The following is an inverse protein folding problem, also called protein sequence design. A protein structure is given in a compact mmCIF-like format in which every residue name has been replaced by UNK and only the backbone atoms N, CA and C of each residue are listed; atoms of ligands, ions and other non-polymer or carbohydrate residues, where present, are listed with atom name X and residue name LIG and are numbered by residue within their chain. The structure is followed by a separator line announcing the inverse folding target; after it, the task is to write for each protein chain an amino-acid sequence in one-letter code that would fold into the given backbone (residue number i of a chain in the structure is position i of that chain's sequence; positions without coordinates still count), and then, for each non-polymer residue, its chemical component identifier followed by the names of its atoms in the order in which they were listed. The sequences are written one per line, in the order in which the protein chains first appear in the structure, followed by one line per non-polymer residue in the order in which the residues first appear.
data_IF_221204208508
#
_entry.id   IF_221204208508
#
_cell.length_a   1.000
_cell.length_b   1.000
_cell.length_c   1.000
_cell.angle_alpha   90.00
_cell.angle_beta   90.00
_cell.angle_gamma   90.00
#
_symmetry.space_group_name_H-M   'P 1'
#
loop_
_entity.id
_entity.type
_entity.pdbx_description
1 polymer ?
#
# COMPACT_ATOMS: atom_id res chain seq x y z
N UNK A 1 25.64 32.32 -2.61
CA UNK A 1 25.45 30.94 -3.88
C UNK A 1 24.99 29.72 -3.00
N UNK A 2 25.04 29.79 -1.67
CA UNK A 2 24.41 28.62 -1.46
C UNK A 2 22.35 27.86 -1.59
N UNK A 3 21.60 29.39 -1.39
CA UNK A 3 20.38 29.08 -1.90
C UNK A 3 19.66 28.63 -3.38
N UNK A 4 20.57 28.98 -4.32
CA UNK A 4 20.23 28.09 -5.68
C UNK A 4 20.24 26.95 -5.62
N UNK A 5 20.99 26.39 -5.25
CA UNK A 5 21.59 24.84 -5.12
C UNK A 5 20.94 24.05 -3.99
N UNK A 6 20.46 24.91 -3.13
CA UNK A 6 19.38 24.03 -2.05
C UNK A 6 17.83 23.50 -3.02
N UNK A 7 17.21 25.17 -3.31
CA UNK A 7 16.36 24.80 -3.88
C UNK A 7 16.05 23.95 -4.84
N UNK A 8 17.22 23.72 -5.80
CA UNK A 8 17.28 22.94 -7.16
C UNK A 8 17.12 21.07 -6.33
N UNK A 9 18.19 21.16 -5.04
CA UNK A 9 18.13 20.10 -4.89
C UNK A 9 16.77 19.80 -4.16
N UNK A 10 15.85 20.62 -3.54
CA UNK A 10 14.48 19.96 -3.00
C UNK A 10 13.33 20.05 -4.26
N UNK A 11 13.57 20.49 -5.19
CA UNK A 11 12.70 20.25 -6.88
C UNK A 11 13.59 18.95 -6.97
N UNK A 12 14.67 18.44 -7.26
CA UNK A 12 14.92 17.31 -7.68
C UNK A 12 14.00 16.46 -6.65
N UNK A 13 14.21 15.95 -5.53
CA UNK A 13 13.58 15.32 -4.50
C UNK A 13 11.91 15.35 -4.82
N UNK A 14 11.30 16.24 -4.76
CA UNK A 14 9.90 16.75 -5.18
C UNK A 14 9.53 15.94 -6.53
N UNK A 15 9.95 16.05 -7.68
CA UNK A 15 9.81 16.01 -9.00
C UNK A 15 10.15 14.25 -9.08
N UNK A 16 11.27 13.69 -8.15
CA UNK A 16 10.99 12.17 -8.32
C UNK A 16 10.15 11.05 -7.17
N UNK A 17 9.54 12.18 -5.91
CA UNK A 17 8.65 11.63 -5.34
C UNK A 17 7.31 11.60 -6.02
N UNK A 18 7.48 12.68 -6.70
CA UNK A 18 5.80 12.73 -7.54
C UNK A 18 5.73 11.41 -8.49
N UNK A 19 6.96 11.52 -8.90
CA UNK A 19 7.26 10.40 -10.29
C UNK A 19 7.02 8.92 -9.33
N UNK A 20 7.47 8.25 -8.29
CA UNK A 20 7.50 7.39 -7.69
C UNK A 20 5.84 7.16 -7.11
N UNK A 21 4.93 8.26 -6.53
CA UNK A 21 3.66 8.13 -6.43
C UNK A 21 2.79 8.02 -7.55
N UNK A 22 3.22 8.59 -8.48
CA UNK A 22 2.32 8.24 -10.07
C UNK A 22 2.64 6.58 -10.57
N UNK A 23 3.49 6.26 -10.51
CA UNK A 23 3.86 4.59 -10.32
C UNK A 23 3.23 4.22 -9.72
N UNK A 24 3.11 4.23 -8.94
CA UNK A 24 2.53 3.29 -7.34
C UNK A 24 1.10 3.66 -7.60
N UNK A 25 0.49 4.62 -7.95
CA UNK A 25 -1.23 5.09 -8.31
C UNK A 25 -1.43 4.04 -9.79
N UNK A 26 -0.46 3.79 -10.59
CA UNK A 26 -0.83 2.65 -11.71
C UNK A 26 -0.03 1.23 -11.53
N UNK A 27 -0.33 0.70 -9.89
CA UNK A 27 0.19 -0.44 -9.61
C UNK A 27 1.87 -0.87 -9.95
N UNK A 28 2.18 -0.01 -10.57
CA UNK A 28 4.16 -0.24 -11.35
C UNK A 28 4.51 -0.24 -9.83
N UNK A 29 4.81 -1.12 -9.20
CA UNK A 29 5.30 -1.13 -7.72
C UNK A 29 6.88 -1.15 -7.74
N UNK A 30 7.40 -1.68 -8.63
CA UNK A 30 8.81 -2.13 -9.31
C UNK A 30 9.89 -0.90 -9.69
N UNK A 31 8.94 -0.03 -10.45
CA UNK A 31 9.35 1.11 -10.99
C UNK A 31 9.53 2.12 -9.73
N UNK A 32 8.20 2.12 -9.24
CA UNK A 32 8.39 3.07 -7.72
C UNK A 32 9.45 2.73 -6.66
N UNK A 33 9.65 1.25 -6.57
CA UNK A 33 10.86 0.95 -5.78
C UNK A 33 12.22 1.50 -6.86
N UNK A 34 12.56 1.62 -7.89
CA UNK A 34 13.84 1.89 -8.97
C UNK A 34 13.98 3.40 -8.05
N UNK A 35 12.61 4.18 -8.04
CA UNK A 35 12.42 5.91 -8.38
C UNK A 35 12.69 5.92 -7.13
N UNK A 36 12.49 5.23 -5.91
CA UNK A 36 12.17 5.36 -4.30
C UNK A 36 13.65 5.27 -4.00
N UNK A 37 14.59 4.33 -4.25
CA UNK A 37 16.05 3.88 -4.15
C UNK A 37 16.93 4.64 -4.33
N UNK A 38 16.82 5.45 -5.69
CA UNK A 38 17.17 6.85 -6.45
C UNK A 38 17.26 7.79 -5.24
N UNK A 39 16.28 7.96 -4.85
CA UNK A 39 15.88 9.50 -4.34
C UNK A 39 16.63 8.73 -2.94
N UNK A 40 16.58 7.57 -2.09
CA UNK A 40 17.74 7.37 -0.79
C UNK A 40 18.84 7.22 -0.84
N UNK A 41 19.51 7.33 -2.05
CA UNK A 41 21.12 7.69 -2.73
C UNK A 41 21.28 9.07 -2.77
N UNK A 42 20.37 10.00 -3.04
CA UNK A 42 20.74 11.54 -2.64
C UNK A 42 20.38 12.23 -1.90
N UNK A 43 19.46 11.65 -0.87
CA UNK A 43 19.07 11.85 0.05
C UNK A 43 18.46 10.99 0.99
N UNK A 44 19.23 10.29 1.83
CA UNK A 44 19.26 8.89 2.56
C UNK A 44 18.64 8.65 4.23
N UNK A 45 18.14 10.42 4.72
CA UNK A 45 17.05 10.83 5.58
C UNK A 45 16.40 11.02 5.02
N UNK A 46 15.51 10.85 3.95
CA UNK A 46 14.18 11.20 3.67
C UNK A 46 13.35 10.02 3.86
N UNK A 47 12.54 10.09 5.54
CA UNK A 47 11.59 9.69 5.97
C UNK A 47 10.27 9.46 5.03
N UNK A 48 10.09 10.50 4.06
CA UNK A 48 8.74 10.10 3.14
C UNK A 48 8.61 8.60 2.17
N UNK A 49 10.59 8.57 1.67
CA UNK A 49 10.60 7.97 0.76
C UNK A 49 11.10 6.52 1.33
N UNK A 50 11.49 6.52 2.60
CA UNK A 50 11.30 5.08 3.40
C UNK A 50 9.85 4.85 3.56
N UNK A 51 8.82 5.41 3.79
CA UNK A 51 7.56 4.88 4.35
C UNK A 51 6.53 4.54 2.72
N UNK A 52 7.02 5.42 1.70
CA UNK A 52 6.93 5.14 -0.01
C UNK A 52 7.84 3.42 -0.13
N UNK A 53 8.89 3.03 -0.14
CA UNK A 53 9.81 2.07 -0.34
C UNK A 53 9.20 1.25 0.42
N UNK A 54 8.73 1.01 1.86
CA UNK A 54 8.04 0.01 2.44
C UNK A 54 6.82 -0.60 2.16
N UNK A 55 5.64 0.54 1.65
CA UNK A 55 4.43 0.62 0.93
C UNK A 55 4.79 -0.66 -0.14
N UNK A 56 5.63 0.22 -0.81
CA UNK A 56 5.74 -0.52 -2.47
C UNK A 56 6.50 -1.95 -2.35
N UNK A 57 6.74 -2.47 -1.44
CA UNK A 57 7.40 -3.85 -1.15
C UNK A 57 6.63 -4.57 -0.41
N UNK A 58 5.56 -3.70 0.48
CA UNK A 58 4.13 -4.81 1.15
C UNK A 58 3.71 -5.37 0.07
N UNK A 59 3.12 -4.16 -0.97
CA UNK A 59 2.32 -4.38 -2.35
C UNK A 59 2.83 -5.18 -3.53
N UNK A 60 4.34 -6.13 -3.15
CA UNK A 60 4.90 -6.83 -3.78
C UNK A 60 5.28 -8.29 -2.97
N UNK A 61 4.38 -7.51 -1.79
CA UNK A 61 4.52 -9.52 -1.32
C UNK A 61 5.89 -9.60 -0.36
N UNK A 62 7.05 -8.38 -0.77
CA UNK A 62 8.44 -8.37 -0.02
C UNK A 62 8.44 -7.94 1.26
N UNK A 63 7.74 -8.93 2.06
CA UNK A 63 7.60 -8.55 3.57
C UNK A 63 8.52 -8.09 4.48
N UNK A 64 9.91 -8.63 4.36
CA UNK A 64 11.29 -8.45 4.96
C UNK A 64 11.44 -7.34 4.52
N UNK A 65 11.57 -6.80 2.95
CA UNK A 65 12.77 -5.69 2.78
C UNK A 65 11.38 -4.52 3.20
N UNK A 66 10.09 -4.79 3.10
CA UNK A 66 8.97 -3.67 3.78
C UNK A 66 9.05 -3.54 4.94
N UNK A 67 9.01 -4.33 6.12
CA UNK A 67 9.80 -4.28 7.05
C UNK A 67 10.86 -3.54 7.33
N UNK A 68 12.19 -4.00 7.06
CA UNK A 68 13.06 -3.01 6.62
C UNK A 68 13.34 -1.57 6.59
N UNK A 69 12.26 -1.52 5.59
CA UNK A 69 12.09 -0.19 5.31
C UNK A 69 11.31 0.98 5.83
N UNK A 70 10.57 0.04 6.50
CA UNK A 70 9.13 0.92 7.73
C UNK A 70 10.40 0.99 9.40
N UNK A 71 10.93 -0.20 9.24
CA UNK A 71 11.88 0.32 10.64
C UNK A 71 13.10 1.69 10.57
N UNK A 72 13.43 1.52 9.27
CA UNK A 72 14.33 3.06 8.73
C UNK A 72 13.21 3.93 9.24
N UNK A 73 12.38 4.43 8.58
CA UNK A 73 11.51 5.10 8.85
C UNK A 73 11.25 5.56 10.19
N UNK A 74 11.00 4.60 10.77
CA UNK A 74 10.71 4.57 12.59
C UNK A 74 12.44 5.31 13.27
N UNK A 75 13.28 4.63 12.77
CA UNK A 75 14.55 5.11 13.53
C UNK A 75 14.73 6.89 12.43
N UNK A 76 14.19 6.64 11.71
CA UNK A 76 14.48 8.73 11.41
C UNK A 76 13.32 9.52 12.33
N UNK A 77 11.92 8.24 12.26
CA UNK A 77 11.06 9.56 13.55
C UNK A 77 10.37 8.48 13.91
N UNK A 78 10.78 8.31 15.42
CA UNK A 78 10.25 7.02 16.04
C UNK A 78 8.17 7.45 16.41
N UNK A 79 7.49 8.28 15.98
CA UNK A 79 6.73 8.63 16.17
C UNK A 79 5.67 8.60 14.97
N UNK A 80 6.48 8.39 13.63
CA UNK A 80 5.71 7.70 12.55
C UNK A 80 4.99 6.62 12.56
N UNK A 81 3.25 7.24 12.64
CA UNK A 81 2.19 6.50 12.43
C UNK A 81 2.04 5.50 11.11
N UNK A 82 2.54 6.16 10.04
CA UNK A 82 2.73 5.52 8.93
C UNK A 82 3.24 4.15 8.62
N UNK A 83 4.51 4.09 9.41
CA UNK A 83 5.69 3.49 9.40
C UNK A 83 5.28 1.83 10.41
N UNK A 84 4.62 2.40 11.74
CA UNK A 84 4.29 1.75 12.85
C UNK A 84 2.53 0.78 12.56
N UNK A 85 1.59 0.83 11.93
CA UNK A 85 0.55 0.90 10.93
C UNK A 85 0.77 -0.18 9.97
N UNK A 86 1.59 -0.02 9.58
CA UNK A 86 2.12 -1.06 8.39
C UNK A 86 2.99 -2.15 9.01
N UNK A 87 4.15 -2.12 9.82
CA UNK A 87 4.55 -3.06 10.46
C UNK A 87 3.40 -3.57 11.15
N UNK A 88 2.22 -3.25 12.14
CA UNK A 88 1.37 -3.79 13.18
C UNK A 88 0.83 -4.84 11.76
N UNK A 89 0.09 -4.54 10.61
CA UNK A 89 -0.25 -5.43 9.54
C UNK A 89 0.76 -6.53 9.55
N UNK A 90 1.93 -6.14 9.43
CA UNK A 90 2.56 -7.28 8.78
C UNK A 90 3.20 -8.10 9.78
N UNK A 91 3.11 -7.63 10.57
CA UNK A 91 3.35 -8.81 11.82
C UNK A 91 2.24 -9.93 11.79
N UNK A 92 0.76 -9.09 12.12
CA UNK A 92 -0.66 -9.97 11.74
C UNK A 92 -0.39 -10.71 10.54
N UNK A 93 -0.01 -10.30 9.38
CA UNK A 93 0.46 -11.32 8.10
C UNK A 93 0.89 -11.81 8.51
N UNK A 94 2.41 -12.00 8.89
CA UNK A 94 3.45 -13.55 8.99
C UNK A 94 2.76 -14.28 10.58
N UNK A 95 1.85 -13.74 10.98
CA UNK A 95 1.70 -14.58 12.04
C UNK A 95 0.23 -15.54 11.45
N UNK A 96 -0.44 -15.31 10.09
CA UNK A 96 -1.75 -16.09 9.56
C UNK A 96 -0.80 -16.63 8.97
N UNK A 97 -0.41 -18.32 9.24
CA UNK A 97 -0.23 -19.62 8.90
C UNK A 97 -0.79 -19.60 7.48
N UNK A 98 -0.52 -20.60 6.81
CA UNK A 98 -0.87 -20.57 5.18
C UNK A 98 -1.18 -19.57 3.99
N UNK A 99 -1.05 -18.20 4.31
CA UNK A 99 -0.98 -16.91 3.72
C UNK A 99 -0.49 -17.23 2.52
N UNK A 100 -0.75 -17.53 1.24
CA UNK A 100 -0.84 -17.63 0.08
C UNK A 100 -0.64 -15.69 0.17
N UNK A 101 0.81 -15.59 -0.82
CA UNK A 101 1.55 -13.97 -1.16
C UNK A 101 0.23 -13.25 -1.43
N UNK A 102 -0.20 -12.57 -0.76
CA UNK A 102 -0.92 -11.31 -1.20
C UNK A 102 -0.87 -10.87 -2.58
N UNK A 103 -0.64 -11.70 -3.26
CA UNK A 103 0.11 -11.06 -4.68
C UNK A 103 -0.56 -11.94 -5.80
N UNK A 104 -1.07 -13.64 -5.29
CA UNK A 104 -1.00 -14.52 -6.39
C UNK A 104 -2.10 -14.33 -7.48
N UNK A 105 -3.39 -13.87 -6.88
CA UNK A 105 -4.33 -13.62 -7.47
C UNK A 105 -5.54 -12.49 -7.40
N UNK A 106 -5.28 -11.91 -6.74
CA UNK A 106 -6.57 -10.23 -6.76
C UNK A 106 -6.04 -9.63 -8.21
N UNK A 107 -6.58 -9.12 -9.22
CA UNK A 107 -6.67 -8.13 -9.62
C UNK A 107 -6.89 -7.29 -8.92
N UNK A 108 -6.15 -6.13 -8.67
CA UNK A 108 -6.44 -4.77 -7.71
C UNK A 108 -6.89 -3.87 -8.76
N UNK A 109 -7.96 -3.54 -7.95
CA UNK A 109 -9.12 -2.38 -9.28
C UNK A 109 -7.71 -1.21 -9.65
N UNK A 110 -7.53 -1.08 -10.72
CA UNK A 110 -7.10 0.28 -11.14
C UNK A 110 -7.86 1.34 -11.05
N UNK A 111 -6.89 2.35 -10.12
CA UNK A 111 -7.72 3.56 -10.00
C UNK A 111 -8.53 4.15 -10.80
N UNK A 112 -8.10 3.78 -12.55
CA UNK A 112 -9.14 3.83 -13.50
C UNK A 112 -10.56 3.71 -13.69
N UNK A 113 -10.52 2.42 -12.80
CA UNK A 113 -12.07 1.78 -12.87
C UNK A 113 -13.30 2.71 -12.10
N UNK A 114 -12.30 3.57 -11.01
CA UNK A 114 -12.93 4.14 -10.50
C UNK A 114 -13.43 5.37 -11.75
N UNK A 115 -13.78 5.64 -12.83
CA UNK A 115 -14.73 6.32 -13.48
C UNK A 115 -16.19 6.14 -12.61
N UNK A 116 -15.64 7.32 -12.67
CA UNK A 116 -17.16 8.71 -12.03
C UNK A 116 -18.06 8.74 -12.50
N UNK A 117 -18.67 7.72 -12.81
CA UNK A 117 -20.56 7.55 -12.88
C UNK A 117 -21.12 8.21 -11.84
N UNK A 118 -21.56 9.26 -12.00
CA UNK A 118 -22.42 9.63 -11.27
C UNK A 118 -23.68 8.69 -10.39
N UNK A 119 -23.14 8.19 -9.30
CA UNK A 119 -24.65 7.97 -8.98
C UNK A 119 -24.36 5.78 -8.63
N UNK A 120 -22.87 5.87 -8.80
CA UNK A 120 -23.14 4.44 -8.65
C UNK A 120 -21.65 3.80 -7.48
N UNK A 121 -21.26 4.62 -6.88
CA UNK A 121 -21.17 4.72 -5.52
C UNK A 121 -21.68 4.64 -4.24
N UNK A 122 -21.29 3.76 -3.11
CA UNK A 122 -21.79 3.73 -2.28
C UNK A 122 -21.00 3.37 -0.83
N UNK A 123 -21.08 3.62 0.20
CA UNK A 123 -20.40 3.27 1.26
C UNK A 123 -21.31 2.53 1.88
N UNK A 124 -20.78 0.65 2.47
CA UNK A 124 -21.89 0.23 3.84
C UNK A 124 -21.09 -0.01 4.60
N UNK A 125 -21.53 -0.46 5.87
CA UNK A 125 -20.79 -1.26 7.09
C UNK A 125 -21.02 -2.97 7.14
N UNK A 126 -20.27 -3.87 7.19
CA UNK A 126 -20.80 -4.98 7.27
C UNK A 126 -20.54 -5.29 8.56
N UNK A 127 -21.47 -6.03 8.44
CA UNK A 127 -21.93 -6.56 9.99
C UNK A 127 -21.83 -7.78 10.56
N UNK A 128 -21.52 -9.04 9.82
CA UNK A 128 -21.26 -10.18 10.27
C UNK A 128 -19.83 -10.39 9.56
N UNK A 129 -18.79 -9.82 9.83
CA UNK A 129 -17.24 -9.38 9.34
C UNK A 129 -16.39 -11.08 9.58
N UNK A 130 -15.54 -11.27 8.90
CA UNK A 130 -14.92 -12.66 8.54
C UNK A 130 -13.80 -12.83 9.92
N UNK A 131 -13.41 -13.59 9.81
CA UNK A 131 -11.77 -13.64 10.90
C UNK A 131 -11.40 -12.73 11.21
N UNK A 132 -10.06 -12.48 11.93
CA UNK A 132 -9.09 -11.30 11.87
C UNK A 132 -8.16 -11.55 10.69
N UNK A 133 -7.79 -12.95 10.44
CA UNK A 133 -6.96 -13.57 9.91
C UNK A 133 -7.22 -13.71 8.25
N UNK A 134 -8.51 -13.29 7.74
CA UNK A 134 -8.84 -13.13 6.82
C UNK A 134 -8.99 -11.79 6.58
N UNK A 135 -9.46 -10.81 7.17
CA UNK A 135 -10.03 -9.61 7.11
C UNK A 135 -8.11 -9.22 7.23
N UNK A 136 -7.13 -9.09 7.67
CA UNK A 136 -5.66 -8.76 7.42
C UNK A 136 -5.21 -9.00 6.49
N UNK A 137 -5.84 -9.80 5.22
CA UNK A 137 -5.51 -9.76 4.18
C UNK A 137 -6.12 -8.71 2.80
N UNK A 138 -7.05 -8.53 3.50
CA UNK A 138 -7.83 -7.21 2.31
C UNK A 138 -7.20 -6.15 2.61
N UNK A 139 -7.00 -5.37 1.81
CA UNK A 139 -6.44 -3.75 1.27
C UNK A 139 -7.29 -2.85 0.42
N UNK A 140 -7.60 -1.30 0.34
CA UNK A 140 -7.78 -0.94 -0.42
C UNK A 140 -7.71 -1.40 -1.97
N UNK A 141 -8.43 -1.27 -2.98
CA UNK A 141 -8.30 -2.15 -4.16
C UNK A 141 -8.42 -3.25 -4.86
N UNK A 142 -8.37 -4.01 -3.19
CA UNK A 142 -8.38 -5.16 -3.46
C UNK A 142 -9.99 -5.57 -3.93
N UNK A 143 -10.38 -6.15 -5.62
CA UNK A 143 -12.04 -6.70 -6.29
C UNK A 143 -12.23 -7.81 -5.12
N UNK A 144 -13.78 -7.01 -4.92
CA UNK A 144 -14.50 -8.07 -4.07
C UNK A 144 -15.47 -8.57 -4.99
N UNK A 145 -16.05 -9.60 -4.78
CA UNK A 145 -17.46 -10.09 -5.41
C UNK A 145 -18.56 -9.80 -4.21
N UNK A 146 -19.88 -9.35 -5.26
CA UNK A 146 -20.97 -8.94 -4.48
C UNK A 146 -21.67 -9.86 -4.69
N UNK A 147 -22.74 -10.57 -4.08
CA UNK A 147 -23.63 -11.62 -4.13
C UNK A 147 -24.99 -11.21 -2.86
N UNK A 148 -25.90 -11.02 -3.64
CA UNK A 148 -27.01 -10.86 -2.95
C UNK A 148 -28.24 -12.10 -3.36
N UNK A 149 -28.54 -12.23 -1.81
CA UNK A 149 -29.31 -13.31 -1.65
C UNK A 149 -30.37 -12.91 -0.49
N UNK A 150 -31.57 -12.81 -0.44
CA UNK A 150 -32.80 -12.96 -0.02
C UNK A 150 -32.57 -11.76 1.39
N UNK A 151 -32.08 -10.78 0.51
CA UNK A 151 -31.77 -9.04 1.11
C UNK A 151 -31.00 -9.28 1.94
N UNK A 152 -29.69 -9.99 1.92
CA UNK A 152 -28.39 -10.28 2.59
C UNK A 152 -27.47 -9.96 1.74
N UNK A 153 -26.23 -9.09 1.60
CA UNK A 153 -25.20 -8.95 0.63
C UNK A 153 -24.01 -9.59 1.10
N UNK A 154 -23.49 -10.32 0.95
CA UNK A 154 -22.13 -11.08 0.88
C UNK A 154 -21.09 -10.51 -0.14
N UNK A 155 -20.10 -10.15 1.00
CA UNK A 155 -18.43 -10.14 0.23
C UNK A 155 -17.93 -10.79 0.01
N UNK A 156 -17.25 -10.93 -0.55
CA UNK A 156 -16.39 -12.48 -1.28
C UNK A 156 -14.90 -11.53 -1.33
N UNK A 157 -13.60 -12.18 -1.20
CA UNK A 157 -12.99 -11.85 -1.83
C UNK A 157 -12.07 -12.68 -3.18
N UNK A 158 -11.17 -12.08 -3.38
CA UNK A 158 -10.60 -12.86 -4.91
C UNK A 158 -10.26 -14.40 -4.73
N UNK A 159 -9.90 -14.46 -2.80
CA UNK A 159 -10.07 -16.25 -2.84
C UNK A 159 -10.95 -17.08 -2.52
N UNK A 160 -12.42 -16.43 -2.62
CA UNK A 160 -13.45 -17.22 -2.49
C UNK A 160 -13.82 -16.71 -0.79
N UNK A 161 -13.06 -16.15 0.27
CA UNK A 161 -13.35 -16.14 1.42
C UNK A 161 -14.02 -14.72 1.89
N UNK A 162 -14.97 -15.17 2.89
CA UNK A 162 -15.93 -14.22 3.09
C UNK A 162 -15.46 -12.83 3.96
N UNK A 163 -15.78 -12.03 3.95
CA UNK A 163 -15.26 -10.73 3.98
C UNK A 163 -16.34 -10.02 5.39
#
# INVERSE_FOLDING_TARGET
MNTQRTIDREKIRKDRAKKAIALAMENRWEDAIAVNQSVIKDFPEDLETFNRLGKAFSELGRNAEAVEAFEKALALSPHNSIARKNLDRLARLGDAEGSAPALATGARAVPRVFIEESGKSGVMSLLNLAAPQVLVKLAPGHVVQLEIENNKLSVMNAAGDAV
#
